data_IF_942793199184
#
_entry.id   IF_942793199184
#
_cell.length_a   1.000
_cell.length_b   1.000
_cell.length_c   1.000
_cell.angle_alpha   90.00
_cell.angle_beta   90.00
_cell.angle_gamma   90.00
#
_symmetry.space_group_name_H-M   'P 1'
#
loop_
_entity.id
_entity.type
_entity.pdbx_description
1 polymer ?
#
# COMPACT_ATOMS: atom_id res chain seq x y z
N UNK A 1 -9.93 9.98 -2.41
CA UNK A 1 -8.36 10.39 -1.75
C UNK A 1 -7.95 8.64 -2.21
N UNK A 2 -6.92 8.97 -1.65
CA UNK A 2 -5.32 8.22 -3.05
C UNK A 2 -4.15 7.92 -2.17
N UNK A 3 -4.28 8.38 -0.58
CA UNK A 3 -3.38 8.59 0.36
C UNK A 3 -3.11 7.04 0.27
N UNK A 4 -1.57 6.81 0.71
CA UNK A 4 -0.78 5.94 0.98
C UNK A 4 0.22 6.18 2.22
N UNK A 5 0.40 4.76 2.85
CA UNK A 5 0.88 5.02 4.02
C UNK A 5 1.98 4.00 3.99
N UNK A 6 3.50 4.25 4.56
CA UNK A 6 4.72 3.30 3.95
C UNK A 6 5.14 3.58 5.07
N UNK A 7 5.77 2.33 6.00
CA UNK A 7 6.59 1.61 6.68
C UNK A 7 8.06 1.81 5.95
N UNK A 8 8.83 2.70 6.79
CA UNK A 8 10.32 2.75 6.45
C UNK A 8 11.06 2.17 7.26
N UNK A 9 12.39 1.46 7.07
CA UNK A 9 13.18 0.78 8.46
C UNK A 9 12.73 -0.92 8.69
N UNK A 10 11.78 -1.40 7.76
CA UNK A 10 11.55 -2.99 7.56
C UNK A 10 12.23 -3.42 6.28
N UNK A 11 13.10 -4.64 6.47
CA UNK A 11 13.49 -5.25 5.26
C UNK A 11 12.97 -5.34 4.32
N UNK A 12 11.74 -5.25 4.47
CA UNK A 12 11.02 -5.48 2.85
C UNK A 12 10.04 -4.42 2.77
N UNK A 13 9.40 -4.45 1.52
CA UNK A 13 8.30 -3.37 1.22
C UNK A 13 6.95 -3.86 2.39
N UNK A 14 6.67 -2.59 2.62
CA UNK A 14 5.34 -2.39 2.80
C UNK A 14 4.91 -1.08 3.04
N UNK A 15 3.34 -1.32 2.58
CA UNK A 15 2.44 0.10 2.16
C UNK A 15 1.04 -0.59 3.02
N UNK A 16 0.13 0.64 3.07
CA UNK A 16 -0.96 -0.21 3.50
C UNK A 16 -2.09 1.26 3.29
N UNK A 17 -3.25 0.78 2.99
CA UNK A 17 -4.64 2.40 2.70
C UNK A 17 -4.21 3.35 3.88
N UNK A 18 -4.77 4.86 3.40
CA UNK A 18 -5.12 5.64 4.11
C UNK A 18 -6.07 5.67 5.44
N UNK A 19 -7.02 4.53 5.21
CA UNK A 19 -8.22 4.62 5.93
C UNK A 19 -7.96 3.79 6.50
N UNK A 20 -9.06 3.46 7.97
CA UNK A 20 -9.72 2.65 8.93
C UNK A 20 -10.64 1.57 8.17
N UNK A 21 -11.17 1.10 9.25
CA UNK A 21 -11.66 -0.73 9.02
C UNK A 21 -13.34 0.19 8.96
N UNK A 22 -13.56 1.13 8.39
CA UNK A 22 -14.83 1.70 7.95
C UNK A 22 -16.43 0.62 8.62
N UNK A 23 -16.01 0.03 10.04
CA UNK A 23 -17.09 -1.35 9.83
C UNK A 23 -18.55 -0.66 9.99
N UNK A 24 -18.86 1.08 10.24
CA UNK A 24 -20.19 1.42 9.39
C UNK A 24 -20.42 0.95 8.21
N UNK A 25 -19.78 0.83 7.00
CA UNK A 25 -20.21 0.40 5.55
C UNK A 25 -19.87 -0.61 5.43
N UNK A 26 -19.24 -1.47 6.51
CA UNK A 26 -18.60 -3.07 5.79
C UNK A 26 -20.03 -3.67 5.14
N UNK A 27 -19.62 -4.59 4.41
CA UNK A 27 -21.31 -5.14 3.45
C UNK A 27 -22.11 -4.34 2.70
N UNK A 28 -21.91 -3.35 2.67
CA UNK A 28 -23.03 -2.01 1.88
C UNK A 28 -22.56 -1.99 0.57
N UNK A 29 -21.26 -2.65 0.13
CA UNK A 29 -20.57 -1.96 -1.52
C UNK A 29 -20.32 -0.41 -1.83
N UNK A 30 -20.61 0.68 -0.53
CA UNK A 30 -19.88 1.97 -1.03
C UNK A 30 -18.64 2.01 -0.78
N UNK A 31 -17.76 1.32 0.02
CA UNK A 31 -16.54 1.80 0.61
C UNK A 31 -15.84 2.17 -0.95
N UNK A 32 -14.72 3.05 -0.50
CA UNK A 32 -14.10 3.24 -2.09
C UNK A 32 -12.90 3.01 -1.89
N UNK A 33 -12.59 1.73 -2.79
CA UNK A 33 -11.24 1.23 -3.13
C UNK A 33 -9.92 1.71 -3.60
N UNK A 34 -9.92 2.73 -3.50
CA UNK A 34 -8.70 4.07 -4.59
C UNK A 34 -7.28 3.74 -3.64
N UNK A 35 -7.59 4.04 -1.96
CA UNK A 35 -6.52 3.77 -1.37
C UNK A 35 -5.90 2.49 -1.29
N UNK A 36 -6.32 1.65 -1.35
CA UNK A 36 -5.83 0.09 -1.24
C UNK A 36 -5.22 0.02 -2.88
N UNK A 37 -5.70 0.32 -3.90
CA UNK A 37 -4.95 0.30 -5.03
C UNK A 37 -4.06 1.35 -5.40
N UNK A 38 -4.04 2.31 -4.96
CA UNK A 38 -2.78 3.11 -4.87
C UNK A 38 -1.59 2.75 -3.99
N UNK A 39 -1.73 1.98 -2.64
CA UNK A 39 -0.97 1.05 -2.06
C UNK A 39 -0.32 0.11 -2.67
N UNK A 40 -1.11 -0.97 -3.37
CA UNK A 40 -0.45 -2.23 -4.45
C UNK A 40 0.59 -1.44 -5.05
N UNK A 41 0.42 -0.32 -5.83
CA UNK A 41 0.68 -0.23 -7.04
C UNK A 41 1.44 0.75 -6.31
N UNK A 42 1.99 1.46 -5.23
CA UNK A 42 3.24 1.94 -4.79
C UNK A 42 4.10 0.61 -4.19
N UNK A 43 3.70 -0.33 -3.72
CA UNK A 43 4.65 -1.47 -3.71
C UNK A 43 4.94 -1.98 -4.95
N UNK A 44 4.55 -2.15 -5.54
CA UNK A 44 5.40 -2.70 -6.96
C UNK A 44 6.02 -1.52 -7.21
N UNK A 45 5.81 -0.26 -7.56
CA UNK A 45 6.61 0.63 -7.84
C UNK A 45 8.18 0.64 -6.70
N UNK A 46 8.33 0.52 -5.68
CA UNK A 46 9.35 0.29 -4.42
C UNK A 46 10.10 -0.93 -4.97
N UNK A 47 9.62 -2.04 -5.14
CA UNK A 47 9.61 -3.24 -5.30
C UNK A 47 10.84 -3.42 -6.83
N UNK A 48 10.27 -2.85 -7.57
CA UNK A 48 11.06 -2.53 -9.03
C UNK A 48 12.04 -1.23 -8.75
N UNK A 49 12.21 -0.30 -7.82
CA UNK A 49 13.22 0.41 -7.58
C UNK A 49 14.02 -0.19 -7.13
N UNK A 50 13.94 -1.00 -5.71
CA UNK A 50 14.58 -1.73 -5.02
C UNK A 50 15.61 -2.88 -6.20
N UNK A 51 14.73 -3.46 -7.00
CA UNK A 51 15.62 -4.45 -7.65
C UNK A 51 16.72 -3.86 -8.63
N UNK A 52 16.57 -2.56 -8.97
CA UNK A 52 17.11 -1.73 -9.69
C UNK A 52 18.18 -1.52 -9.43
N UNK A 53 18.22 -1.25 -7.95
CA UNK A 53 19.26 -0.57 -6.80
C UNK A 53 20.30 -1.95 -6.46
N UNK A 54 19.98 -3.11 -6.52
CA UNK A 54 20.35 -3.85 -6.47
C UNK A 54 20.39 -4.52 -5.01
N UNK A 55 19.46 -3.97 -4.42
CA UNK A 55 18.79 -4.42 -2.95
C UNK A 55 18.42 -5.61 -2.96
N UNK A 56 18.88 -6.75 -2.08
CA UNK A 56 18.34 -7.90 -2.05
C UNK A 56 17.27 -7.89 -1.70
N UNK A 57 16.06 -8.97 -2.38
CA UNK A 57 15.00 -8.81 -2.05
C UNK A 57 14.93 -9.83 -0.38
N UNK A 58 14.44 -9.00 0.39
CA UNK A 58 13.67 -9.97 2.28
C UNK A 58 12.94 -10.98 1.63
#
# INVERSE_FOLDING_TARGET
DTGVNVTLGLPFVRTSPDHGTAFDIAGKGIASPASLIAALRMADTMRLARAKLGVPNA
#
